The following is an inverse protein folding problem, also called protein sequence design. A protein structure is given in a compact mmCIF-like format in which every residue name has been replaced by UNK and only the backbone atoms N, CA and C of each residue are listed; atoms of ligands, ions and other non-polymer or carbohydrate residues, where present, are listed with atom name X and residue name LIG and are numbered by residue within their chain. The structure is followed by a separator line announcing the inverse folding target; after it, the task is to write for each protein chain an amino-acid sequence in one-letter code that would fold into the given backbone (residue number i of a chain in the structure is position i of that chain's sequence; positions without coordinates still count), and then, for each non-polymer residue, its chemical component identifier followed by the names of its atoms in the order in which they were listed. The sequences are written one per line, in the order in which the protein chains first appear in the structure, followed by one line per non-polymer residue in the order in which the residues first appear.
data_IF_105967956480
#
_entry.id   IF_105967956480
#
_cell.length_a   1.000
_cell.length_b   1.000
_cell.length_c   1.000
_cell.angle_alpha   90.00
_cell.angle_beta   90.00
_cell.angle_gamma   90.00
#
_symmetry.space_group_name_H-M   'P 1'
#
loop_
_entity.id
_entity.type
_entity.pdbx_description
1 polymer ?
#
# COMPACT_ATOMS: atom_id res chain seq x y z
N UNK A 1 -75.94 7.29 -19.46
CA UNK A 1 -77.02 8.35 -18.49
C UNK A 1 -77.79 7.23 -17.92
N UNK A 2 -77.23 7.55 -16.45
CA UNK A 2 -76.89 8.82 -15.18
C UNK A 2 -78.92 9.08 -15.39
N UNK A 3 -79.23 8.86 -14.42
CA UNK A 3 -78.85 8.94 -13.10
C UNK A 3 -79.91 7.94 -12.25
N UNK A 4 -79.81 7.27 -10.98
CA UNK A 4 -80.76 6.59 -9.85
C UNK A 4 -80.58 8.59 -8.71
N UNK A 5 -81.46 8.51 -8.54
CA UNK A 5 -81.67 9.55 -7.70
C UNK A 5 -82.21 8.84 -5.85
N UNK A 6 -82.09 9.64 -4.88
CA UNK A 6 -81.76 9.12 -3.85
C UNK A 6 -83.23 9.39 -3.04
N UNK A 7 -83.20 8.56 -1.97
CA UNK A 7 -83.81 9.37 -0.64
C UNK A 7 -84.51 7.76 0.04
N UNK A 8 -83.63 7.40 1.01
CA UNK A 8 -84.08 7.15 2.49
C UNK A 8 -83.30 7.40 3.92
N UNK A 9 -83.56 8.51 4.42
CA UNK A 9 -83.33 9.18 5.54
C UNK A 9 -84.52 8.04 7.09
N UNK A 10 -83.75 7.24 7.50
CA UNK A 10 -83.90 7.32 9.16
C UNK A 10 -83.20 6.99 9.61
N UNK A 11 -83.74 7.94 10.52
CA UNK A 11 -82.35 8.73 11.69
C UNK A 11 -82.22 7.75 13.08
N UNK A 12 -81.43 6.99 13.73
CA UNK A 12 -81.87 5.80 14.48
C UNK A 12 -81.16 6.11 15.81
N UNK A 13 -81.76 7.12 16.95
CA UNK A 13 -81.45 7.18 18.10
C UNK A 13 -80.50 6.09 19.15
N UNK A 14 -79.48 6.05 19.37
CA UNK A 14 -79.46 4.86 19.48
C UNK A 14 -78.97 5.57 20.94
N UNK A 15 -79.97 5.01 21.82
CA UNK A 15 -80.13 5.14 23.24
C UNK A 15 -79.10 4.11 24.20
N UNK A 16 -77.56 5.19 24.47
CA UNK A 16 -77.24 4.68 25.41
C UNK A 16 -77.33 4.64 26.70
N UNK A 17 -77.31 3.00 27.08
CA UNK A 17 -77.62 2.29 28.49
C UNK A 17 -76.97 3.05 29.65
N UNK A 18 -76.53 3.86 30.42
CA UNK A 18 -76.12 4.73 31.38
C UNK A 18 -75.48 3.12 32.20
N UNK A 19 -76.43 2.20 32.71
CA UNK A 19 -76.25 0.97 33.13
C UNK A 19 -74.79 0.46 32.94
N UNK A 20 -74.66 0.17 31.59
CA UNK A 20 -73.03 -0.26 30.33
C UNK A 20 -72.00 0.56 30.78
N UNK A 21 -72.23 1.78 31.27
CA UNK A 21 -70.88 2.66 31.63
C UNK A 21 -70.83 2.78 33.15
N UNK A 22 -71.03 1.91 34.06
CA UNK A 22 -70.88 1.99 35.38
C UNK A 22 -70.63 0.22 35.44
N UNK A 23 -70.93 -0.36 34.61
CA UNK A 23 -70.14 -1.62 34.67
C UNK A 23 -67.95 -1.88 34.38
N UNK A 24 -68.24 -0.64 33.53
CA UNK A 24 -66.98 -0.51 33.31
C UNK A 24 -65.74 0.24 34.61
N UNK A 25 -66.90 0.81 35.59
CA UNK A 25 -66.19 1.89 36.80
C UNK A 25 -65.71 0.31 38.16
N UNK A 26 -65.64 -1.05 37.70
CA UNK A 26 -65.72 -1.82 38.80
C UNK A 26 -64.29 -3.27 38.38
N UNK A 27 -63.14 -2.15 37.59
CA UNK A 27 -62.11 -3.31 37.03
C UNK A 27 -61.04 -3.25 37.80
N UNK A 28 -60.75 -3.99 38.85
CA UNK A 28 -59.90 -3.86 39.69
C UNK A 28 -58.12 -3.05 38.54
N UNK A 29 -58.01 -2.09 39.45
CA UNK A 29 -56.75 -1.69 39.22
C UNK A 29 -55.48 -2.96 39.48
N UNK A 30 -54.91 -3.54 37.87
CA UNK A 30 -54.01 -4.27 38.00
C UNK A 30 -52.64 -4.34 38.92
N UNK A 31 -52.80 -5.21 40.09
CA UNK A 31 -51.48 -5.08 40.88
C UNK A 31 -50.30 -4.77 40.47
N UNK A 32 -49.70 -3.80 40.83
CA UNK A 32 -48.23 -3.11 40.56
C UNK A 32 -46.95 -4.86 39.98
N UNK A 33 -47.39 -5.65 40.91
CA UNK A 33 -46.44 -6.90 40.51
C UNK A 33 -46.72 -7.46 39.59
N UNK A 34 -47.93 -6.75 38.38
CA UNK A 34 -48.23 -6.93 36.94
C UNK A 34 -46.88 -6.21 36.24
N UNK A 35 -47.05 -5.10 36.35
CA UNK A 35 -46.51 -3.85 35.63
C UNK A 35 -44.37 -4.39 35.47
N UNK A 36 -43.92 -5.15 36.61
CA UNK A 36 -42.32 -5.25 36.48
C UNK A 36 -42.46 -6.66 35.54
N UNK A 37 -43.13 -7.30 35.18
CA UNK A 37 -43.16 -8.51 34.41
C UNK A 37 -43.20 -7.91 32.91
N UNK A 38 -44.33 -7.20 32.88
CA UNK A 38 -44.63 -6.18 31.30
C UNK A 38 -43.61 -5.83 31.19
N UNK A 39 -42.79 -4.70 32.01
CA UNK A 39 -41.33 -4.13 31.43
C UNK A 39 -40.59 -5.01 31.29
N UNK A 40 -40.40 -6.11 31.96
CA UNK A 40 -39.04 -7.00 31.78
C UNK A 40 -39.45 -7.79 30.28
N UNK A 41 -40.71 -7.93 30.08
CA UNK A 41 -41.24 -8.73 28.71
C UNK A 41 -40.58 -7.89 27.57
N UNK A 42 -40.71 -6.52 27.95
CA UNK A 42 -40.48 -5.78 26.54
C UNK A 42 -39.03 -5.19 26.90
N UNK A 43 -38.31 -5.20 27.61
CA UNK A 43 -36.75 -4.90 27.98
C UNK A 43 -36.05 -5.60 27.24
N UNK A 44 -36.10 -7.22 28.00
CA UNK A 44 -35.55 -7.81 27.23
C UNK A 44 -35.04 -8.05 25.85
N UNK A 45 -36.52 -8.46 25.14
CA UNK A 45 -36.39 -8.21 23.46
C UNK A 45 -35.42 -7.40 22.94
N UNK A 46 -35.59 -6.39 23.64
CA UNK A 46 -35.34 -4.49 23.07
C UNK A 46 -33.67 -4.78 23.15
N UNK A 47 -33.18 -5.40 24.50
CA UNK A 47 -31.61 -5.52 24.65
C UNK A 47 -31.30 -6.68 24.02
N UNK A 48 -31.80 -7.84 23.59
CA UNK A 48 -31.33 -8.67 22.64
C UNK A 48 -31.27 -7.79 21.00
N UNK A 49 -32.00 -7.62 20.74
CA UNK A 49 -32.00 -6.92 19.31
C UNK A 49 -31.01 -5.84 19.33
N UNK A 50 -30.65 -4.90 20.30
CA UNK A 50 -29.84 -4.66 19.88
C UNK A 50 -28.28 -4.92 20.05
N UNK A 51 -28.08 -5.86 21.24
CA UNK A 51 -26.94 -6.79 20.83
C UNK A 51 -26.39 -7.81 19.43
N UNK A 52 -27.94 -7.83 19.10
CA UNK A 52 -27.65 -8.90 17.77
C UNK A 52 -27.36 -7.59 16.51
N UNK A 53 -27.55 -6.20 16.52
CA UNK A 53 -27.49 -5.53 16.09
C UNK A 53 -25.65 -4.70 15.88
N UNK A 54 -25.36 -4.40 17.42
CA UNK A 54 -23.91 -4.79 17.27
C UNK A 54 -23.15 -5.95 16.89
N UNK A 55 -23.71 -7.25 17.07
CA UNK A 55 -22.81 -8.33 16.17
C UNK A 55 -22.58 -8.18 15.20
N UNK A 56 -24.14 -7.41 14.28
CA UNK A 56 -23.65 -7.61 12.64
C UNK A 56 -23.00 -6.31 11.99
N UNK A 57 -23.04 -5.37 13.02
CA UNK A 57 -21.81 -4.47 12.65
C UNK A 57 -20.42 -5.41 12.62
N UNK A 58 -20.17 -5.89 13.78
CA UNK A 58 -19.18 -6.82 13.97
C UNK A 58 -18.79 -8.17 12.37
N UNK A 59 -19.31 -7.99 12.30
CA UNK A 59 -19.99 -9.05 11.33
C UNK A 59 -19.45 -8.30 9.53
N UNK A 60 -20.13 -7.11 9.57
CA UNK A 60 -19.75 -5.97 8.21
C UNK A 60 -18.46 -5.46 8.76
N UNK A 61 -17.65 -5.52 9.58
CA UNK A 61 -16.44 -4.67 9.54
C UNK A 61 -15.67 -6.17 9.24
N UNK A 62 -15.71 -7.71 9.66
CA UNK A 62 -15.00 -8.57 9.28
C UNK A 62 -15.22 -8.66 7.86
N UNK A 63 -15.75 -8.60 7.47
CA UNK A 63 -16.05 -8.66 5.82
C UNK A 63 -15.27 -7.60 5.08
N UNK A 64 -15.61 -6.42 5.64
CA UNK A 64 -14.57 -5.16 5.38
C UNK A 64 -13.15 -5.33 5.46
N UNK A 65 -12.96 -5.87 6.32
CA UNK A 65 -11.14 -6.52 6.82
C UNK A 65 -10.59 -7.42 6.08
N UNK A 66 -11.54 -7.96 4.95
CA UNK A 66 -11.34 -9.37 4.78
C UNK A 66 -11.51 -8.99 3.10
N UNK A 67 -12.12 -8.57 3.32
CA UNK A 67 -12.26 -7.55 1.33
C UNK A 67 -11.08 -6.54 1.23
N UNK A 68 -10.53 -6.29 2.30
CA UNK A 68 -9.29 -4.81 2.24
C UNK A 68 -8.03 -5.95 1.89
N UNK A 69 -8.12 -6.74 3.14
CA UNK A 69 -6.90 -7.76 2.65
C UNK A 69 -6.86 -8.96 1.22
N UNK A 70 -7.65 -9.16 0.65
CA UNK A 70 -8.61 -9.47 -0.88
C UNK A 70 -7.89 -8.70 -1.60
N UNK A 71 -8.30 -7.30 -1.87
CA UNK A 71 -7.55 -6.34 -2.62
C UNK A 71 -6.30 -5.73 -2.68
N UNK A 72 -5.45 -6.04 -1.40
CA UNK A 72 -4.30 -5.93 -1.08
C UNK A 72 -3.47 -7.01 -1.68
N UNK A 73 -3.95 -8.17 -1.26
CA UNK A 73 -3.20 -9.40 -2.10
C UNK A 73 -3.43 -9.29 -3.81
N UNK A 74 -4.56 -9.13 -4.23
CA UNK A 74 -4.45 -8.85 -5.92
C UNK A 74 -3.78 -7.93 -6.36
N UNK A 75 -4.03 -6.48 -5.69
CA UNK A 75 -3.18 -5.85 -5.87
C UNK A 75 -1.92 -5.60 -6.27
N UNK A 76 -1.13 -6.43 -4.87
CA UNK A 76 0.50 -7.25 -4.93
C UNK A 76 0.39 -7.85 -5.84
N UNK A 77 -0.53 -8.54 -6.13
CA UNK A 77 -0.24 -10.11 -7.33
C UNK A 77 -0.04 -9.11 -8.68
N UNK A 78 -0.55 -7.99 -8.99
CA UNK A 78 -0.86 -7.73 -9.92
C UNK A 78 0.08 -6.62 -10.72
N UNK A 79 0.58 -5.78 -9.38
CA UNK A 79 2.01 -4.81 -9.58
C UNK A 79 2.87 -5.72 -10.12
N UNK A 80 3.29 -7.06 -9.60
CA UNK A 80 4.38 -7.88 -9.71
C UNK A 80 4.45 -8.87 -11.44
N UNK A 81 3.09 -9.03 -11.74
CA UNK A 81 2.92 -9.53 -13.05
C UNK A 81 2.59 -8.80 -13.81
N UNK A 82 2.32 -7.35 -13.72
CA UNK A 82 2.45 -6.02 -15.02
C UNK A 82 4.21 -5.47 -14.77
N UNK A 83 4.49 -5.80 -13.65
CA UNK A 83 6.07 -5.87 -13.89
C UNK A 83 7.12 -6.64 -14.77
N UNK A 84 6.51 -7.84 -14.66
CA UNK A 84 7.20 -9.06 -15.20
C UNK A 84 6.93 -8.51 -16.87
N UNK A 85 5.35 -8.54 -16.99
CA UNK A 85 5.18 -8.15 -18.64
C UNK A 85 5.30 -6.98 -19.41
N UNK A 86 5.44 -5.79 -18.39
CA UNK A 86 6.01 -5.14 -19.14
C UNK A 86 7.89 -5.09 -19.08
N UNK A 87 8.41 -5.83 -18.67
CA UNK A 87 10.04 -6.10 -18.73
C UNK A 87 10.01 -6.68 -20.06
N UNK A 88 9.11 -7.86 -20.39
CA UNK A 88 8.95 -8.41 -21.65
C UNK A 88 8.32 -7.97 -22.77
N UNK A 89 7.41 -6.70 -22.66
CA UNK A 89 6.93 -6.11 -23.62
C UNK A 89 7.67 -4.68 -23.99
N UNK A 90 8.42 -4.55 -23.49
CA UNK A 90 9.02 -3.22 -24.05
C UNK A 90 9.18 -2.94 -25.65
N UNK A 91 8.69 -3.98 -26.32
CA UNK A 91 8.17 -3.54 -27.60
C UNK A 91 6.76 -3.92 -28.32
N UNK A 92 6.36 -2.62 -28.35
CA UNK A 92 5.14 -2.63 -29.40
C UNK A 92 4.46 -1.16 -28.37
N UNK A 93 4.55 -0.36 -29.36
CA UNK A 93 3.26 1.18 -28.72
C UNK A 93 2.18 1.09 -29.72
N UNK A 94 1.52 1.22 -29.29
CA UNK A 94 0.10 1.73 -29.75
C UNK A 94 -1.58 1.32 -29.76
N UNK A 95 -2.08 1.28 -28.99
CA UNK A 95 -3.67 2.41 -29.45
C UNK A 95 -4.35 2.16 -28.26
N UNK A 96 -5.22 3.41 -28.30
CA UNK A 96 -5.93 3.86 -27.23
C UNK A 96 -7.39 3.27 -26.82
N UNK A 97 -8.15 2.72 -28.28
CA UNK A 97 -9.23 1.54 -28.38
C UNK A 97 -8.91 0.41 -27.67
N UNK A 98 -7.86 0.08 -27.89
CA UNK A 98 -7.32 -0.79 -27.02
C UNK A 98 -6.99 -0.94 -25.62
N UNK A 99 -6.56 0.61 -25.50
CA UNK A 99 -6.35 0.75 -23.89
C UNK A 99 -8.05 0.58 -23.22
N UNK A 100 -9.20 0.78 -23.72
CA UNK A 100 -10.24 0.77 -22.83
C UNK A 100 -10.79 -0.55 -22.68
N UNK A 101 -10.64 -1.43 -24.05
CA UNK A 101 -11.11 -3.09 -24.25
C UNK A 101 -10.17 -3.53 -22.94
N UNK A 102 -8.88 -3.49 -22.71
CA UNK A 102 -7.57 -4.04 -21.86
C UNK A 102 -7.82 -3.68 -20.60
N UNK A 103 -8.14 -2.10 -20.05
CA UNK A 103 -9.36 -1.78 -19.20
C UNK A 103 -10.27 -2.34 -18.41
N UNK A 104 -10.44 -2.93 -19.36
CA UNK A 104 -12.72 -3.72 -19.10
C UNK A 104 -12.06 -5.28 -18.71
N UNK A 105 -11.22 -5.88 -19.73
CA UNK A 105 -10.11 -6.99 -19.45
C UNK A 105 -9.84 -7.34 -17.99
N UNK A 106 -9.04 -5.82 -17.62
CA UNK A 106 -8.08 -6.07 -16.35
C UNK A 106 -9.03 -6.15 -14.98
N UNK A 107 -10.10 -5.29 -15.37
CA UNK A 107 -11.20 -5.14 -14.47
C UNK A 107 -11.64 -6.51 -13.84
N UNK A 108 -12.02 -7.03 -15.38
CA UNK A 108 -12.46 -8.53 -15.23
C UNK A 108 -11.58 -9.36 -14.47
N UNK A 109 -10.08 -9.22 -14.62
CA UNK A 109 -9.40 -10.41 -14.13
C UNK A 109 -8.85 -9.88 -12.58
N UNK A 110 -8.92 -8.60 -12.01
CA UNK A 110 -8.89 -7.92 -10.98
C UNK A 110 -10.33 -8.68 -10.07
N UNK A 111 -11.71 -8.58 -10.35
CA UNK A 111 -12.29 -8.85 -10.34
C UNK A 111 -12.79 -10.48 -9.77
N UNK A 112 -12.27 -11.09 -10.94
CA UNK A 112 -12.10 -12.79 -10.24
C UNK A 112 -11.38 -13.20 -9.01
N UNK A 113 -9.96 -12.45 -9.72
CA UNK A 113 -8.75 -13.09 -8.46
C UNK A 113 -9.61 -12.46 -7.31
N UNK A 114 -9.83 -11.12 -7.05
CA UNK A 114 -10.61 -11.00 -5.61
C UNK A 114 -12.01 -12.03 -4.91
N UNK A 115 -12.61 -12.40 -5.88
CA UNK A 115 -13.50 -13.14 -5.53
C UNK A 115 -12.83 -14.44 -5.35
N UNK A 116 -12.10 -14.60 -5.68
CA UNK A 116 -11.33 -16.14 -5.87
C UNK A 116 -10.44 -15.90 -4.57
N UNK A 117 -10.20 -15.08 -3.59
CA UNK A 117 -9.73 -15.42 -2.56
C UNK A 117 -10.12 -14.91 -1.75
N UNK A 118 -11.15 -14.64 -1.71
CA UNK A 118 -12.63 -14.17 -1.20
C UNK A 118 -13.66 -15.70 -0.76
N UNK A 119 -13.68 -16.65 -1.75
CA UNK A 119 -14.22 -17.38 -1.71
C UNK A 119 -16.01 -17.10 -1.97
N UNK A 120 -16.56 -17.81 -3.43
CA UNK A 120 -18.25 -17.30 -3.55
C UNK A 120 -19.03 -18.14 -2.51
N UNK A 121 -18.54 -18.96 -1.62
CA UNK A 121 -19.54 -19.84 -0.48
C UNK A 121 -19.49 -18.56 0.72
N UNK A 122 -18.01 -17.75 0.75
CA UNK A 122 -18.00 -16.99 2.17
C UNK A 122 -18.89 -15.53 1.63
N UNK A 123 -18.62 -15.29 0.22
CA UNK A 123 -19.66 -13.89 -0.32
C UNK A 123 -20.95 -14.40 -0.11
N UNK A 124 -21.30 -15.38 -0.46
CA UNK A 124 -22.75 -15.62 -0.43
C UNK A 124 -23.64 -15.55 1.42
N UNK A 125 -22.67 -15.88 2.50
CA UNK A 125 -22.67 -16.06 3.16
C UNK A 125 -22.49 -14.73 4.36
N UNK A 126 -22.02 -13.73 3.44
CA UNK A 126 -21.58 -12.30 4.02
C UNK A 126 -22.36 -11.84 4.03
N UNK A 127 -22.77 -9.96 4.66
CA UNK A 127 -23.32 -9.12 5.17
C UNK A 127 -23.51 -8.37 3.29
N UNK A 128 -23.37 -9.06 2.29
CA UNK A 128 -23.73 -8.08 1.45
C UNK A 128 -25.07 -8.60 0.72
N UNK A 129 -25.59 -7.35 -0.19
CA UNK A 129 -26.68 -7.63 -0.70
C UNK A 129 -26.35 -7.98 -2.26
N UNK A 130 -26.85 -9.22 -2.33
CA UNK A 130 -26.70 -10.38 -3.51
C UNK A 130 -25.21 -10.80 -3.59
N UNK A 131 -24.96 -11.27 -2.41
CA UNK A 131 -23.85 -12.16 -2.07
C UNK A 131 -22.39 -12.07 -3.02
N UNK A 132 -22.06 -13.40 -3.91
CA UNK A 132 -21.02 -12.79 -4.47
C UNK A 132 -21.28 -11.94 -6.08
N UNK A 133 -22.39 -11.70 -5.96
CA UNK A 133 -23.23 -11.25 -7.32
C UNK A 133 -23.02 -9.56 -7.12
N UNK A 134 -23.05 -9.45 -5.89
CA UNK A 134 -23.24 -7.71 -4.76
C UNK A 134 -22.33 -7.37 -4.75
N UNK A 135 -20.84 -7.89 -4.81
CA UNK A 135 -19.28 -7.04 -5.03
C UNK A 135 -19.17 -6.87 -6.91
N UNK A 136 -19.28 -5.13 -6.51
CA UNK A 136 -19.12 -5.09 -8.18
C UNK A 136 -17.97 -3.96 -7.94
N UNK A 137 -16.65 -4.45 -9.37
CA UNK A 137 -15.22 -4.21 -9.48
C UNK A 137 -15.28 -3.04 -11.12
N UNK A 138 -16.37 -2.54 -11.28
CA UNK A 138 -16.39 -2.13 -12.56
C UNK A 138 -15.82 -0.56 -12.54
N UNK A 139 -15.32 -0.22 -11.68
CA UNK A 139 -14.40 0.82 -11.50
C UNK A 139 -12.97 1.18 -11.47
N UNK A 140 -12.58 -0.27 -11.74
CA UNK A 140 -11.25 -0.27 -11.42
C UNK A 140 -10.39 -0.53 -12.49
N UNK A 141 -9.01 0.72 -12.54
CA UNK A 141 -8.45 1.17 -13.84
C UNK A 141 -7.21 1.39 -13.43
N UNK A 142 -6.52 1.13 -14.68
CA UNK A 142 -5.12 0.85 -14.62
C UNK A 142 -4.33 1.92 -15.67
N UNK A 143 -3.26 3.00 -14.62
CA UNK A 143 -3.06 4.20 -15.42
C UNK A 143 -1.60 3.93 -16.14
N UNK A 144 -1.49 5.31 -16.86
CA UNK A 144 -0.10 4.94 -17.12
C UNK A 144 0.82 3.59 -17.73
N UNK A 145 -0.39 2.93 -18.77
CA UNK A 145 0.27 1.59 -18.93
C UNK A 145 0.77 0.64 -18.13
N UNK A 146 -0.48 0.49 -16.74
CA UNK A 146 -0.35 -0.19 -16.06
C UNK A 146 0.81 0.25 -14.95
N UNK A 147 1.11 1.19 -14.89
CA UNK A 147 2.29 1.62 -13.64
C UNK A 147 1.65 1.50 -12.60
N UNK A 148 0.17 1.70 -12.69
CA UNK A 148 -1.16 2.45 -11.24
C UNK A 148 -1.60 1.21 -11.50
N UNK A 149 -1.71 1.04 -10.30
CA UNK A 149 -2.88 -0.31 -10.14
C UNK A 149 -3.89 0.48 -9.50
N UNK A 150 -5.45 0.69 -9.33
CA UNK A 150 -6.84 1.59 -8.54
C UNK A 150 -7.53 -0.03 -8.87
N UNK A 151 -8.02 -0.43 -7.95
CA UNK A 151 -8.70 -1.53 -7.77
C UNK A 151 -9.81 -1.30 -6.91
N UNK A 152 -10.97 -0.69 -6.91
CA UNK A 152 -12.31 -0.40 -6.43
C UNK A 152 -13.00 -1.41 -6.58
N UNK A 153 -13.36 -2.13 -5.23
CA UNK A 153 -14.60 -2.30 -4.85
C UNK A 153 -15.53 -1.97 -4.21
N UNK A 154 -17.09 -1.48 -4.79
CA UNK A 154 -17.79 -1.32 -4.16
C UNK A 154 -19.06 -2.29 -4.31
N UNK A 155 -20.12 -2.37 -2.57
CA UNK A 155 -21.17 -3.43 -2.16
C UNK A 155 -21.77 -2.35 -1.36
N UNK A 156 -23.07 -3.10 -1.37
CA UNK A 156 -24.04 -2.74 -0.17
C UNK A 156 -24.16 -3.43 0.75
N UNK A 157 -23.98 -2.93 2.11
CA UNK A 157 -23.77 -3.90 3.14
C UNK A 157 -25.19 -3.79 3.46
N UNK A 158 -25.66 -5.19 4.40
CA UNK A 158 -26.90 -5.52 4.85
C UNK A 158 -27.21 -5.80 6.17
N UNK A 159 -27.50 -5.22 7.18
CA UNK A 159 -27.73 -5.41 8.60
C UNK A 159 -28.15 -6.90 8.48
N UNK A 160 -28.35 -7.12 9.53
CA UNK A 160 -28.89 -8.27 10.19
C UNK A 160 -30.86 -8.15 10.42
N UNK A 161 -31.35 -7.15 11.07
CA UNK A 161 -31.86 -6.42 11.14
C UNK A 161 -32.12 -5.03 10.61
N UNK A 162 -32.77 -4.72 9.79
CA UNK A 162 -33.61 -3.48 9.17
C UNK A 162 -34.05 -2.79 10.41
N UNK A 163 -33.71 -1.62 11.06
CA UNK A 163 -34.40 -0.74 11.93
C UNK A 163 -34.48 0.66 11.21
N UNK A 164 -35.31 1.21 11.42
CA UNK A 164 -35.88 2.68 10.62
C UNK A 164 -34.33 3.58 10.45
N UNK A 165 -33.27 3.80 11.32
CA UNK A 165 -32.26 4.41 10.54
C UNK A 165 -30.72 3.39 10.35
N UNK A 166 -30.89 2.24 10.56
CA UNK A 166 -29.73 0.88 10.14
C UNK A 166 -30.42 0.27 8.89
N UNK A 167 -30.42 0.87 7.89
CA UNK A 167 -30.65 0.00 6.46
C UNK A 167 -29.54 -0.03 5.73
N UNK A 168 -30.08 -0.68 4.57
CA UNK A 168 -28.46 -0.98 3.74
C UNK A 168 -27.73 0.26 3.15
N UNK A 169 -26.67 0.38 3.09
CA UNK A 169 -25.47 1.24 2.71
C UNK A 169 -24.61 0.59 1.94
N UNK A 170 -24.35 1.72 1.12
CA UNK A 170 -22.92 1.58 -0.03
C UNK A 170 -21.57 1.58 1.11
N UNK A 171 -20.49 0.65 0.95
CA UNK A 171 -19.37 0.25 0.90
C UNK A 171 -18.42 0.81 -0.17
N UNK A 172 -17.78 1.15 0.11
CA UNK A 172 -16.43 1.03 -0.98
C UNK A 172 -14.72 0.45 -0.29
N UNK A 173 -14.69 -0.19 -0.52
CA UNK A 173 -13.10 -0.75 -0.38
C UNK A 173 -11.99 -0.56 -1.83
N UNK A 174 -10.95 0.29 -1.41
CA UNK A 174 -9.97 0.47 -2.43
C UNK A 174 -8.42 0.04 -1.97
N UNK A 175 -7.86 -0.45 -3.56
CA UNK A 175 -6.51 -0.24 -3.32
C UNK A 175 -6.11 0.11 -4.62
N UNK A 176 -5.05 1.24 -3.71
CA UNK A 176 -3.87 1.79 -5.07
C UNK A 176 -2.78 1.71 -5.00
N UNK A 177 -1.98 0.99 -5.77
CA UNK A 177 -0.69 1.11 -5.69
C UNK A 177 0.09 1.00 -7.15
N UNK A 178 1.85 1.34 -7.08
CA UNK A 178 2.54 1.35 -8.21
C UNK A 178 2.80 0.33 -8.54
N UNK A 179 2.96 -0.50 -9.97
CA UNK A 179 3.56 -1.61 -10.33
C UNK A 179 5.55 -1.41 -9.83
N UNK A 180 5.82 -2.21 -9.69
CA UNK A 180 7.35 -3.17 -9.27
C UNK A 180 8.12 -2.63 -10.73
N UNK A 181 8.16 -1.77 -11.13
CA UNK A 181 8.82 -1.40 -12.55
C UNK A 181 10.77 -1.49 -12.16
N UNK A 182 10.69 -0.63 -11.34
CA UNK A 182 12.04 -0.63 -11.26
C UNK A 182 12.23 0.91 -11.39
N UNK A 183 14.06 1.44 -10.96
CA UNK A 183 14.13 2.86 -11.79
C UNK A 183 13.80 2.89 -13.05
N UNK A 184 12.69 3.46 -13.82
CA UNK A 184 12.90 4.00 -15.35
C UNK A 184 13.20 5.34 -15.09
N UNK A 185 14.35 6.26 -15.09
CA UNK A 185 14.18 7.66 -15.33
C UNK A 185 12.86 8.52 -15.93
N UNK A 186 12.03 8.82 -15.46
CA UNK A 186 10.55 8.78 -15.77
C UNK A 186 10.56 9.07 -17.66
N UNK A 187 9.66 9.37 -17.73
CA UNK A 187 9.01 9.78 -18.96
C UNK A 187 8.35 11.00 -18.26
N UNK A 188 8.94 12.08 -17.96
CA UNK A 188 8.57 13.19 -17.73
C UNK A 188 9.52 14.43 -17.02
N UNK A 189 10.47 14.45 -17.80
CA UNK A 189 11.15 15.84 -17.97
C UNK A 189 11.05 15.56 -19.84
N UNK A 190 11.46 17.20 -20.11
CA UNK A 190 11.18 17.36 -21.66
C UNK A 190 12.42 16.65 -22.16
N UNK A 191 12.14 16.65 -23.28
CA UNK A 191 13.27 16.06 -24.10
C UNK A 191 14.63 17.18 -24.33
N UNK A 192 15.29 17.35 -23.03
CA UNK A 192 16.36 18.33 -23.25
C UNK A 192 17.75 17.53 -22.79
N UNK A 193 18.77 17.47 -23.61
CA UNK A 193 20.41 17.31 -23.09
C UNK A 193 20.21 15.87 -23.21
N UNK A 194 21.39 15.28 -23.85
CA UNK A 194 22.42 14.56 -24.11
C UNK A 194 22.45 13.45 -22.74
N UNK A 195 22.15 12.22 -22.70
CA UNK A 195 22.57 11.19 -21.38
C UNK A 195 24.15 11.86 -20.63
N UNK A 196 23.57 12.87 -19.34
CA UNK A 196 24.55 13.51 -18.91
C UNK A 196 25.35 11.92 -18.00
N UNK A 197 26.77 12.06 -18.61
CA UNK A 197 27.13 10.29 -17.77
C UNK A 197 27.40 10.64 -16.50
N UNK A 198 26.76 9.45 -16.19
CA UNK A 198 27.12 9.31 -14.09
C UNK A 198 28.66 8.94 -13.98
N UNK A 199 29.47 9.63 -13.20
CA UNK A 199 30.72 9.66 -12.88
C UNK A 199 30.80 9.10 -11.33
N UNK A 200 31.87 8.73 -10.99
CA UNK A 200 32.82 8.81 -9.58
C UNK A 200 33.58 9.85 -8.74
N UNK A 201 33.11 10.44 -8.26
CA UNK A 201 33.93 11.90 -7.48
C UNK A 201 34.37 11.04 -5.72
N UNK A 202 35.50 11.63 -5.30
CA UNK A 202 35.62 11.19 -3.90
C UNK A 202 35.80 12.98 -3.31
N UNK A 203 35.20 12.89 -2.18
CA UNK A 203 34.69 14.12 -1.14
C UNK A 203 36.04 15.40 -1.42
N UNK A 204 37.79 14.45 -1.52
CA UNK A 204 38.96 15.32 -1.51
C UNK A 204 39.31 15.30 -2.89
N UNK A 205 38.92 14.55 -3.45
CA UNK A 205 39.34 14.30 -5.01
C UNK A 205 39.76 14.97 -5.66
N UNK A 206 40.78 15.66 -6.36
CA UNK A 206 40.77 16.80 -8.07
C UNK A 206 40.18 15.82 -9.24
N UNK A 207 39.37 14.87 -9.13
CA UNK A 207 39.56 14.14 -10.63
C UNK A 207 38.49 13.51 -10.12
N UNK A 208 37.70 13.56 -11.41
CA UNK A 208 36.24 12.20 -11.43
C UNK A 208 36.55 10.89 -12.00
N UNK A 209 36.27 9.88 -11.92
CA UNK A 209 36.40 8.48 -12.41
C UNK A 209 35.49 7.93 -13.38
N UNK A 210 35.09 7.07 -14.40
CA UNK A 210 34.75 5.97 -14.85
C UNK A 210 33.88 5.23 -14.54
N UNK A 211 34.65 4.08 -13.56
CA UNK A 211 34.63 2.99 -12.73
C UNK A 211 35.08 2.97 -11.56
N UNK A 212 34.53 2.25 -10.82
CA UNK A 212 34.27 1.79 -9.67
C UNK A 212 35.73 1.09 -8.98
N UNK A 213 36.05 -0.04 -10.08
CA UNK A 213 37.22 -0.87 -9.46
C UNK A 213 38.45 -0.01 -10.17
N UNK A 214 38.74 1.23 -10.32
CA UNK A 214 39.48 2.01 -10.69
C UNK A 214 40.54 2.21 -9.66
N UNK A 215 41.87 1.96 -9.86
CA UNK A 215 43.22 1.50 -9.02
C UNK A 215 42.97 2.85 -8.01
N UNK A 216 42.69 4.28 -8.44
CA UNK A 216 42.98 5.22 -7.72
C UNK A 216 41.63 5.67 -6.70
N UNK A 217 40.35 4.87 -6.68
CA UNK A 217 39.84 4.67 -5.74
C UNK A 217 39.64 3.49 -5.22
N UNK A 218 39.57 2.03 -5.29
CA UNK A 218 39.58 0.44 -4.89
C UNK A 218 41.43 0.73 -4.51
N UNK A 219 41.87 0.97 -3.38
CA UNK A 219 43.19 0.90 -2.82
C UNK A 219 43.43 -0.83 -2.64
N UNK A 220 44.07 -1.08 -2.95
CA UNK A 220 44.62 -2.58 -2.64
C UNK A 220 45.27 -2.71 -1.38
N UNK A 221 44.48 -2.47 -0.31
CA UNK A 221 45.46 -2.55 1.27
C UNK A 221 45.42 -3.98 1.75
N UNK A 222 46.85 -4.26 2.50
CA UNK A 222 47.42 -5.55 2.76
C UNK A 222 47.64 -5.23 4.21
N UNK A 223 46.87 -6.46 5.11
CA UNK A 223 47.42 -6.28 6.75
C UNK A 223 49.26 -7.01 6.96
N UNK A 224 49.83 -6.42 7.67
CA UNK A 224 51.28 -7.13 7.67
C UNK A 224 51.80 -6.94 9.04
N UNK A 225 52.78 -7.44 9.69
CA UNK A 225 53.48 -7.29 10.94
C UNK A 225 54.12 -5.56 10.69
N UNK A 226 54.09 -5.41 11.68
CA UNK A 226 55.01 -4.05 11.67
C UNK A 226 56.28 -3.94 11.67
N UNK A 227 56.60 -5.31 12.32
CA UNK A 227 58.23 -5.73 11.76
C UNK A 227 59.19 -6.11 10.37
N UNK A 228 57.97 -6.19 9.43
CA UNK A 228 58.37 -6.66 7.93
C UNK A 228 57.86 -5.17 7.60
N UNK A 229 57.64 -4.01 7.68
CA UNK A 229 57.19 -2.72 7.08
C UNK A 229 59.05 -2.28 6.84
N UNK A 230 59.98 -2.12 7.26
CA UNK A 230 60.94 -1.78 6.69
C UNK A 230 61.63 -2.69 5.59
N UNK A 231 61.27 -4.38 5.09
CA UNK A 231 61.59 -4.47 4.38
C UNK A 231 60.99 -4.82 3.10
N UNK A 232 59.47 -4.29 3.23
CA UNK A 232 58.32 -4.11 2.06
C UNK A 232 58.99 -2.24 1.09
N UNK A 233 58.77 -2.41 0.35
CA UNK A 233 58.38 -1.50 -0.55
C UNK A 233 57.36 -1.07 -1.35
N UNK A 234 56.76 -0.20 -1.84
CA UNK A 234 55.46 0.20 -2.76
C UNK A 234 56.05 -0.23 -4.10
N UNK A 235 55.01 -0.11 -5.11
CA UNK A 235 55.06 -0.08 -6.35
C UNK A 235 56.21 0.86 -7.38
N UNK A 236 56.40 1.86 -6.39
CA UNK A 236 57.65 2.88 -6.61
C UNK A 236 58.77 2.45 -6.10
N UNK A 237 58.66 1.61 -5.48
CA UNK A 237 59.94 0.89 -5.01
C UNK A 237 60.13 2.13 -3.49
N UNK A 238 59.64 2.75 -2.84
CA UNK A 238 59.33 3.65 -1.94
C UNK A 238 59.72 3.04 -0.59
N UNK A 239 59.83 3.23 0.41
CA UNK A 239 60.05 2.98 1.72
C UNK A 239 58.29 3.59 2.41
N UNK A 240 58.21 2.80 3.49
CA UNK A 240 56.91 2.96 4.06
C UNK A 240 57.28 3.56 5.68
N UNK A 241 56.36 4.86 5.78
CA UNK A 241 56.57 5.67 7.12
C UNK A 241 55.35 5.94 8.29
N UNK A 242 55.20 6.27 9.34
CA UNK A 242 54.20 6.15 9.69
C UNK A 242 53.33 7.12 9.51
N UNK A 243 51.62 6.78 9.05
CA UNK A 243 50.84 8.15 8.93
C UNK A 243 50.57 8.86 9.67
N UNK A 244 50.71 10.42 9.46
CA UNK A 244 50.24 11.77 10.15
C UNK A 244 48.88 11.43 11.03
N UNK A 245 48.00 10.57 10.49
CA UNK A 245 46.78 11.17 11.37
C UNK A 245 46.61 9.71 12.90
N UNK A 246 47.08 8.19 11.60
CA UNK A 246 46.81 7.60 12.72
C UNK A 246 48.21 6.30 13.07
N UNK A 247 49.47 6.58 11.98
CA UNK A 247 50.58 5.94 12.64
C UNK A 247 51.04 6.30 14.06
N UNK A 248 51.06 7.30 15.19
CA UNK A 248 51.47 7.55 16.48
C UNK A 248 50.69 5.78 17.21
N UNK A 249 49.73 5.12 16.52
CA UNK A 249 49.10 4.22 17.56
C UNK A 249 48.98 2.51 16.89
N UNK A 250 50.04 2.68 15.83
CA UNK A 250 50.11 1.41 15.56
C UNK A 250 51.15 0.42 16.46
N UNK A 251 50.05 -0.57 16.74
CA UNK A 251 50.16 -1.86 17.20
C UNK A 251 51.18 -3.17 16.57
N UNK A 252 51.14 -4.06 17.09
CA UNK A 252 51.99 -5.28 15.91
C UNK A 252 51.62 -5.34 14.73
N UNK A 253 50.58 -5.10 14.00
CA UNK A 253 49.82 -5.18 12.68
C UNK A 253 49.83 -3.63 12.40
N UNK A 254 50.25 -3.53 11.23
CA UNK A 254 49.85 -2.03 10.38
C UNK A 254 49.19 -3.15 8.92
N UNK A 255 48.66 -1.48 7.92
CA UNK A 255 48.04 -2.11 7.04
C UNK A 255 48.96 -1.02 6.34
N UNK A 256 49.48 -0.99 5.11
CA UNK A 256 50.06 -0.80 3.81
C UNK A 256 49.67 -1.28 2.74
N UNK A 257 49.68 -0.06 1.56
CA UNK A 257 48.65 0.09 0.27
C UNK A 257 49.77 -0.38 -0.54
N UNK A 258 49.43 -0.79 -1.81
CA UNK A 258 50.75 -0.75 -2.75
C UNK A 258 51.03 0.48 -3.49
N UNK A 259 50.13 1.53 -3.15
CA UNK A 259 50.69 2.88 -3.54
C UNK A 259 50.59 4.11 -2.29
N UNK A 260 51.47 4.86 -2.45
CA UNK A 260 51.78 5.84 -1.69
C UNK A 260 52.70 5.16 -0.57
N UNK A 261 53.12 5.63 0.41
CA UNK A 261 54.52 5.83 1.18
C UNK A 261 54.48 5.84 2.93
N UNK A 262 52.74 5.45 3.13
CA UNK A 262 52.84 5.34 4.54
C UNK A 262 52.06 4.20 4.72
N UNK A 263 52.22 3.89 6.15
CA UNK A 263 51.56 2.66 6.96
C UNK A 263 50.51 3.22 7.68
N UNK A 264 49.22 2.31 7.93
CA UNK A 264 48.32 3.17 8.84
C UNK A 264 48.14 1.84 10.05
N UNK A 265 47.45 2.47 11.02
CA UNK A 265 47.37 1.39 12.17
C UNK A 265 45.85 1.27 12.38
N UNK A 266 45.25 1.49 11.49
CA UNK A 266 43.57 1.28 11.62
C UNK A 266 42.99 1.25 9.77
N UNK A 267 42.06 -0.20 9.52
CA UNK A 267 41.91 0.00 8.32
C UNK A 267 40.84 1.24 7.76
N UNK A 268 40.31 1.73 8.10
CA UNK A 268 39.55 2.63 8.15
C UNK A 268 40.09 4.35 8.46
N UNK A 269 41.44 4.62 8.68
CA UNK A 269 42.08 5.43 8.32
C UNK A 269 41.45 6.82 7.10
N UNK A 270 41.52 7.71 7.26
CA UNK A 270 41.06 8.86 6.27
C UNK A 270 41.82 9.06 5.22
N UNK A 271 43.33 8.49 5.25
CA UNK A 271 44.73 7.94 4.45
C UNK A 271 44.18 7.03 3.90
N UNK A 272 43.81 6.65 4.00
CA UNK A 272 43.25 5.19 3.07
C UNK A 272 41.80 5.36 2.33
N UNK A 273 41.11 5.42 3.32
CA UNK A 273 39.64 5.12 3.26
C UNK A 273 39.17 6.32 1.68
N UNK A 274 38.58 6.38 0.61
CA UNK A 274 37.87 6.76 0.08
C UNK A 274 36.10 6.67 0.14
N UNK A 275 35.75 7.82 0.24
CA UNK A 275 34.03 8.03 0.61
C UNK A 275 33.88 8.48 -1.23
N UNK A 276 33.11 7.58 -1.48
CA UNK A 276 32.99 7.57 -2.86
C UNK A 276 31.50 8.31 -3.06
N UNK A 277 31.28 9.21 -4.10
CA UNK A 277 29.90 9.67 -4.62
C UNK A 277 29.73 9.15 -5.88
N UNK A 278 28.59 9.06 -6.47
CA UNK A 278 28.07 9.23 -7.68
C UNK A 278 27.34 10.00 -7.92
N UNK A 279 27.61 11.14 -9.20
CA UNK A 279 27.28 12.43 -9.65
C UNK A 279 27.37 12.36 -10.96
N UNK A 280 26.57 13.20 -11.40
CA UNK A 280 26.50 13.44 -13.02
C UNK A 280 27.60 14.36 -13.47
N UNK A 281 28.12 14.44 -14.56
CA UNK A 281 29.26 14.76 -15.00
C UNK A 281 29.42 16.28 -14.89
N UNK A 282 27.86 16.46 -15.67
CA UNK A 282 27.52 18.31 -15.26
C UNK A 282 27.53 18.56 -13.76
N UNK A 283 27.94 17.90 -12.45
CA UNK A 283 28.03 17.88 -11.14
C UNK A 283 29.09 17.73 -10.99
N UNK A 284 30.04 17.46 -11.79
CA UNK A 284 31.63 17.05 -11.39
C UNK A 284 32.51 18.21 -11.67
N UNK A 285 31.63 19.54 -11.77
CA UNK A 285 32.67 20.87 -12.42
C UNK A 285 33.76 21.53 -11.14
N UNK A 286 35.20 21.18 -12.62
CA UNK A 286 36.69 21.70 -11.96
C UNK A 286 37.15 20.72 -11.66
N UNK A 287 36.37 19.31 -11.84
CA UNK A 287 37.30 17.85 -11.58
C UNK A 287 37.83 17.89 -12.71
N UNK A 288 39.00 17.08 -12.97
CA UNK A 288 39.66 16.86 -14.44
C UNK A 288 39.49 15.29 -14.70
N UNK A 289 39.91 14.29 -15.23
CA UNK A 289 39.30 13.05 -15.79
C UNK A 289 40.37 12.63 -15.18
N UNK A 290 39.96 11.28 -14.89
CA UNK A 290 41.54 10.63 -14.31
C UNK A 290 41.75 9.34 -15.66
N UNK A 291 42.92 9.59 -15.57
CA UNK A 291 44.31 9.28 -16.53
C UNK A 291 43.89 7.83 -16.54
N UNK A 292 43.91 6.73 -15.82
CA UNK A 292 43.40 5.33 -15.73
C UNK A 292 41.93 5.06 -16.53
N UNK A 293 40.95 5.67 -16.22
CA UNK A 293 39.83 5.31 -16.48
C UNK A 293 38.62 6.29 -16.90
N UNK A 294 39.40 7.43 -17.43
CA UNK A 294 38.30 8.53 -18.16
C UNK A 294 39.41 9.20 -19.43
N UNK A 295 40.04 9.07 -19.32
CA UNK A 295 41.40 9.56 -20.53
C UNK A 295 42.82 10.24 -19.67
#
# INVERSE_FOLDING_TARGET
MEKINENRSKNSKIKFNTKDLLLRANRKRPSLAASVTIEASLVLPLFLFFFVNLLSVFDILKFQCDLEAALHQTGRQLMITEATTRSFAKSEDGDSALGAATGALNAAVAGKMVKNYLGEEYLDHSPINGGASGLKLGETTFYSNGDIIDIVATYKAHPLFKIAAFTDFSVEGRFYGHAFTGYSPGESHEKNDETDELVYITDHGTVYHKSLDCSHLKLSVKQISKSEVSGKRNADRAKYYPCEYCGKKAGSSVYITNYGNRYHSNRNCSGIKRTIRTVRLSEAIGKSPCKECAG
#
